data_IF_046787473941
#
_entry.id   IF_046787473941
#
_cell.length_a   1.000
_cell.length_b   1.000
_cell.length_c   1.000
_cell.angle_alpha   90.00
_cell.angle_beta   90.00
_cell.angle_gamma   90.00
#
_symmetry.space_group_name_H-M   'P 1'
#
loop_
_entity.id
_entity.type
_entity.pdbx_description
1 polymer ?
#
# COMPACT_ATOMS: atom_id res chain seq x y z
N UNK A 1 20.95 -15.34 18.95
CA UNK A 1 19.88 -14.59 18.42
C UNK A 1 20.03 -14.23 17.26
N UNK A 2 17.91 -14.48 16.64
CA UNK A 2 17.55 -14.29 15.27
C UNK A 2 18.12 -12.31 15.28
N UNK A 3 18.42 -11.54 14.34
CA UNK A 3 18.73 -10.33 14.19
C UNK A 3 16.98 -10.02 13.85
N UNK A 4 16.27 -9.30 14.63
CA UNK A 4 15.06 -9.02 14.34
C UNK A 4 15.17 -7.47 13.56
N UNK A 5 15.18 -7.84 12.22
CA UNK A 5 15.56 -6.83 10.64
C UNK A 5 14.31 -6.01 11.35
N UNK A 6 14.82 -4.86 11.79
CA UNK A 6 13.21 -4.07 12.07
C UNK A 6 13.63 -2.94 10.99
N UNK A 7 13.11 -3.23 10.20
CA UNK A 7 12.54 -2.25 8.45
C UNK A 7 11.57 -1.54 9.32
N UNK A 8 11.69 -0.29 9.66
CA UNK A 8 10.87 0.96 9.79
C UNK A 8 10.63 1.58 8.42
N UNK A 9 9.25 0.80 7.86
CA UNK A 9 8.57 1.56 7.23
C UNK A 9 7.71 3.06 7.43
N UNK A 10 7.98 3.94 6.96
CA UNK A 10 7.37 4.86 7.90
C UNK A 10 5.71 5.19 7.05
N UNK A 11 4.96 4.63 8.27
CA UNK A 11 3.31 4.14 7.95
C UNK A 11 2.11 5.19 6.80
N UNK A 12 3.40 6.67 6.91
CA UNK A 12 2.83 7.67 5.80
C UNK A 12 3.04 7.74 5.06
N UNK A 13 4.43 6.42 4.36
CA UNK A 13 4.86 6.54 3.35
C UNK A 13 5.46 5.51 2.38
N UNK A 14 5.34 5.10 1.19
CA UNK A 14 5.76 3.92 0.28
C UNK A 14 6.86 4.01 -0.26
N UNK A 15 8.17 3.73 -0.31
CA UNK A 15 8.92 3.88 -1.99
C UNK A 15 8.36 2.87 -2.90
N UNK A 16 8.21 3.37 -3.74
CA UNK A 16 7.96 3.10 -5.16
C UNK A 16 8.94 3.21 -6.43
N UNK A 17 9.70 2.23 -6.97
CA UNK A 17 10.03 2.19 -8.27
C UNK A 17 9.26 2.20 -9.53
N UNK A 18 9.30 2.85 -10.74
CA UNK A 18 8.70 2.72 -11.27
C UNK A 18 9.28 2.28 -12.81
N UNK A 19 8.48 2.35 -13.72
CA UNK A 19 8.55 1.60 -14.83
C UNK A 19 10.29 1.55 -15.77
N UNK A 20 10.54 2.75 -15.50
CA UNK A 20 11.95 3.26 -15.77
C UNK A 20 12.80 3.20 -14.55
N UNK A 21 12.34 2.71 -14.39
CA UNK A 21 13.40 2.26 -12.41
C UNK A 21 14.20 3.61 -11.66
N UNK A 22 13.01 4.88 -11.92
CA UNK A 22 13.23 6.03 -10.94
C UNK A 22 12.53 5.77 -9.33
N UNK A 23 13.06 6.26 -8.52
CA UNK A 23 12.26 5.88 -7.10
C UNK A 23 11.85 7.12 -6.56
N UNK A 24 10.28 6.51 -6.77
CA UNK A 24 9.64 7.76 -6.26
C UNK A 24 8.70 7.59 -4.32
N UNK A 25 8.62 8.48 -3.88
CA UNK A 25 8.26 8.30 -2.58
C UNK A 25 6.88 8.78 -2.48
N UNK A 26 5.13 8.27 -2.06
CA UNK A 26 4.02 8.28 -2.14
C UNK A 26 3.99 8.45 -0.88
N UNK A 27 3.59 9.58 -0.28
CA UNK A 27 3.01 9.82 1.12
C UNK A 27 1.24 9.93 1.39
N UNK A 28 1.31 9.68 1.90
CA UNK A 28 -0.66 9.44 2.60
C UNK A 28 -1.16 10.52 2.76
N UNK A 29 -2.48 10.51 2.66
CA UNK A 29 -2.90 9.80 2.09
C UNK A 29 -2.64 9.96 -0.14
N UNK A 30 -2.53 8.84 -0.41
CA UNK A 30 -3.01 8.49 -1.96
C UNK A 30 -4.19 8.01 -2.49
N UNK A 31 -4.60 7.38 -3.61
CA UNK A 31 -5.70 7.20 -4.29
C UNK A 31 -5.48 5.75 -5.07
N UNK A 32 -6.07 4.66 -5.02
CA UNK A 32 -5.78 3.29 -5.76
C UNK A 32 -7.19 3.14 -6.26
N UNK A 33 -6.78 2.02 -7.11
CA UNK A 33 -8.14 1.42 -7.70
C UNK A 33 -8.01 0.55 -7.50
N UNK A 34 -9.51 -0.78 -6.68
CA UNK A 34 -9.53 -1.74 -6.59
C UNK A 34 -9.78 -2.97 -8.09
N UNK A 35 -8.88 -3.66 -7.93
CA UNK A 35 -8.58 -4.83 -8.97
C UNK A 35 -9.10 -6.11 -8.17
N UNK A 36 -9.78 -6.23 -7.21
CA UNK A 36 -10.36 -7.50 -6.59
C UNK A 36 -11.64 -7.22 -6.53
N UNK A 37 -11.90 -8.41 -7.10
CA UNK A 37 -13.44 -8.63 -7.57
C UNK A 37 -14.81 -8.97 -6.61
N UNK A 38 -14.61 -8.48 -5.57
CA UNK A 38 -16.07 -8.06 -4.75
C UNK A 38 -17.19 -6.88 -5.29
N UNK A 39 -18.28 -7.49 -5.49
CA UNK A 39 -19.19 -6.87 -6.10
C UNK A 39 -19.40 -5.19 -5.56
N UNK A 40 -18.72 -5.20 -4.36
CA UNK A 40 -19.27 -3.81 -3.65
C UNK A 40 -18.07 -2.87 -3.45
N UNK A 41 -16.64 -3.42 -4.47
CA UNK A 41 -15.88 -2.92 -4.28
C UNK A 41 -15.10 -2.14 -5.86
N UNK A 42 -15.51 -2.64 -6.86
CA UNK A 42 -15.24 -2.96 -8.48
C UNK A 42 -15.23 -1.57 -8.68
N UNK A 43 -14.45 -0.59 -9.23
CA UNK A 43 -14.35 0.94 -10.44
C UNK A 43 -14.54 1.93 -8.93
N UNK A 44 -14.28 1.54 -7.65
CA UNK A 44 -13.78 2.62 -6.84
C UNK A 44 -12.77 3.04 -6.48
N UNK A 45 -12.33 4.53 -6.55
CA UNK A 45 -11.22 5.26 -6.37
C UNK A 45 -11.36 5.17 -5.03
N UNK A 46 -10.06 4.14 -4.42
CA UNK A 46 -10.33 4.22 -2.93
C UNK A 46 -8.72 5.36 -2.06
N UNK A 47 -8.90 5.86 -1.36
CA UNK A 47 -8.26 6.65 -0.25
C UNK A 47 -7.43 5.55 0.74
N UNK A 48 -6.26 5.51 0.06
CA UNK A 48 -5.33 4.73 1.75
C UNK A 48 -4.56 5.91 2.83
N UNK A 49 -5.18 5.41 3.80
CA UNK A 49 -4.96 6.49 4.38
C UNK A 49 -3.33 6.15 5.54
N UNK A 50 -2.89 5.22 5.29
CA UNK A 50 -1.53 4.51 6.27
C UNK A 50 -1.47 3.06 5.39
N UNK A 51 -0.02 3.21 5.29
CA UNK A 51 0.54 1.75 5.05
C UNK A 51 1.12 0.94 6.30
N UNK A 52 0.79 -0.72 6.12
CA UNK A 52 1.41 -1.12 7.38
C UNK A 52 2.09 -2.62 6.86
N UNK A 53 2.94 -2.79 7.70
CA UNK A 53 3.30 -4.23 7.24
C UNK A 53 3.78 -5.06 8.69
N UNK A 54 3.48 -6.48 8.42
CA UNK A 54 3.33 -7.44 9.40
C UNK A 54 4.64 -8.09 9.15
N UNK A 55 4.46 -8.95 10.42
CA UNK A 55 6.15 -9.88 10.86
C UNK A 55 6.42 -10.82 9.76
N UNK A 56 5.59 -10.76 8.93
CA UNK A 56 6.06 -11.74 7.40
C UNK A 56 6.18 -10.97 6.37
N UNK A 57 6.62 -9.76 6.24
CA UNK A 57 6.56 -8.67 5.37
C UNK A 57 5.89 -8.16 4.70
N UNK A 58 4.20 -8.50 4.63
CA UNK A 58 3.03 -8.34 3.76
C UNK A 58 2.55 -6.91 4.18
N UNK A 59 2.35 -6.59 2.99
CA UNK A 59 2.22 -5.05 3.18
C UNK A 59 0.36 -4.90 2.75
N UNK A 60 -0.03 -4.22 3.77
CA UNK A 60 -1.27 -3.63 4.02
C UNK A 60 -2.03 -2.43 3.85
N UNK A 61 -2.68 -2.09 3.52
CA UNK A 61 -3.52 -0.38 2.59
C UNK A 61 -4.39 -0.40 4.06
N UNK A 62 -4.62 0.72 5.00
CA UNK A 62 -5.37 0.87 5.28
C UNK A 62 -6.44 1.87 4.88
N UNK A 63 -7.80 1.42 4.92
CA UNK A 63 -8.61 1.70 3.76
C UNK A 63 -10.01 2.00 4.51
N UNK A 64 -10.66 3.08 5.23
CA UNK A 64 -11.45 3.53 5.99
C UNK A 64 -11.63 2.80 7.05
N UNK A 65 -9.68 2.68 7.62
CA UNK A 65 -9.84 2.30 9.56
C UNK A 65 -9.42 0.34 9.17
N UNK A 66 -9.83 -0.10 7.28
CA UNK A 66 -9.74 -1.62 7.72
C UNK A 66 -8.35 -1.60 6.67
N UNK A 67 -7.71 -2.69 7.42
CA UNK A 67 -6.30 -3.42 6.86
C UNK A 67 -6.73 -4.26 5.63
N UNK A 68 -6.44 -4.17 4.27
CA UNK A 68 -6.50 -4.85 3.10
C UNK A 68 -4.99 -5.14 2.10
N UNK A 69 -5.00 -6.40 1.96
CA UNK A 69 -3.78 -6.30 1.49
C UNK A 69 -3.49 -5.88 -0.14
N UNK A 70 -2.30 -4.91 -0.10
CA UNK A 70 -1.69 -4.04 -0.81
C UNK A 70 -2.00 -4.87 -2.44
N UNK A 71 -2.01 -5.70 -2.47
CA UNK A 71 -2.72 -6.75 -4.12
C UNK A 71 -3.38 -6.69 -4.83
N UNK A 72 -4.19 -5.88 -3.91
CA UNK A 72 -5.86 -5.89 -4.07
C UNK A 72 -5.95 -4.46 -5.11
N UNK A 73 -5.30 -3.79 -4.82
CA UNK A 73 -4.97 -2.82 -5.11
C UNK A 73 -3.95 -2.15 -6.76
N UNK A 74 -4.44 -0.64 -7.47
CA UNK A 74 -3.70 -0.79 -8.23
C UNK A 74 -3.05 0.60 -7.88
N UNK A 75 -1.99 1.54 -7.57
CA UNK A 75 -1.40 2.11 -7.39
C UNK A 75 -1.68 3.25 -9.19
N UNK A 76 -2.76 4.07 -9.20
CA UNK A 76 -2.80 5.22 -10.46
C UNK A 76 -1.67 6.35 -9.84
N UNK A 77 -0.66 6.03 -9.54
CA UNK A 77 0.87 7.26 -9.74
C UNK A 77 2.09 6.49 -10.57
N UNK A 78 1.29 6.53 -12.34
CA UNK A 78 3.02 6.56 -13.03
C UNK A 78 2.36 7.35 -14.47
#
# INVERSE_FOLDING_TARGET
>A
MKEIDLHYIDPFSILIVDNLGVLKRLFCPFVVDSIFQSEIVREKLLVVEMVRKNVENDIFFIIEGKALPHYFFKINSL
#
